data_IF_794641345850
#
_entry.id   IF_794641345850
#
_cell.length_a   1.000
_cell.length_b   1.000
_cell.length_c   1.000
_cell.angle_alpha   90.00
_cell.angle_beta   90.00
_cell.angle_gamma   90.00
#
_symmetry.space_group_name_H-M   'P 1'
#
loop_
_entity.id
_entity.type
_entity.pdbx_description
1 polymer ?
#
# COMPACT_ATOMS: atom_id res chain seq x y z
N UNK A 1 -0.14 -21.89 14.70
CA UNK A 1 -1.68 -22.19 14.16
C UNK A 1 -0.93 -20.54 13.05
N UNK A 2 -0.21 -20.07 12.63
CA UNK A 2 -0.27 -18.89 11.60
C UNK A 2 -0.75 -19.02 10.53
N UNK A 3 -1.94 -18.54 10.00
CA UNK A 3 -2.80 -18.97 8.85
C UNK A 3 -2.14 -18.99 7.68
N UNK A 4 -2.15 -19.07 6.92
CA UNK A 4 -2.05 -19.39 5.53
C UNK A 4 -2.46 -18.07 5.01
N UNK A 5 -1.06 -16.97 4.62
CA UNK A 5 -1.59 -15.96 3.80
C UNK A 5 -2.15 -16.10 1.92
N UNK A 6 -2.85 -15.87 1.39
CA UNK A 6 -3.53 -15.76 0.45
C UNK A 6 -2.88 -16.59 -0.50
N UNK A 7 -3.04 -18.29 -0.91
CA UNK A 7 -2.80 -19.01 -1.55
C UNK A 7 -3.27 -18.67 -3.29
N UNK A 8 -2.54 -17.59 -3.89
CA UNK A 8 -3.36 -17.13 -4.94
C UNK A 8 -2.76 -16.27 -6.02
N UNK A 9 -2.92 -16.26 -7.19
CA UNK A 9 -2.11 -15.28 -8.03
C UNK A 9 -2.58 -13.71 -8.01
N UNK A 10 -1.76 -13.10 -7.28
CA UNK A 10 -2.90 -11.47 -7.26
C UNK A 10 -2.83 -11.12 -8.69
N UNK A 11 -3.82 -10.14 -9.07
CA UNK A 11 -3.69 -9.58 -10.41
C UNK A 11 -3.31 -8.20 -10.64
N UNK A 12 -2.69 -7.59 -9.51
CA UNK A 12 -2.38 -6.11 -9.36
C UNK A 12 -1.41 -6.36 -8.10
N UNK A 13 -0.17 -5.48 -8.29
CA UNK A 13 0.59 -4.99 -7.17
C UNK A 13 0.43 -4.71 -6.08
N UNK A 14 -1.15 -3.92 -6.07
CA UNK A 14 -1.88 -3.25 -5.42
C UNK A 14 -3.09 -4.30 -3.98
N UNK A 15 -2.96 -5.42 -5.28
CA UNK A 15 -3.39 -6.39 -4.35
C UNK A 15 -2.61 -7.02 -2.80
N UNK A 16 -1.13 -6.55 -3.19
CA UNK A 16 0.27 -7.45 -2.61
C UNK A 16 0.10 -6.33 -1.17
N UNK A 17 -0.67 -4.90 -1.35
CA UNK A 17 -0.46 -4.30 -0.06
C UNK A 17 -0.99 -4.74 0.98
N UNK A 18 -0.49 -4.93 2.28
CA UNK A 18 -1.19 -5.28 3.55
C UNK A 18 -0.56 -6.43 3.92
N UNK A 19 -1.07 -7.59 4.51
CA UNK A 19 -1.02 -8.52 5.10
C UNK A 19 0.42 -9.05 5.64
N UNK A 20 1.06 -7.63 6.16
CA UNK A 20 2.67 -7.78 6.60
C UNK A 20 2.68 -8.82 7.87
N UNK A 21 3.89 -9.76 7.57
CA UNK A 21 4.32 -10.24 8.86
C UNK A 21 4.25 -9.55 10.68
N UNK A 22 3.81 -10.45 11.06
CA UNK A 22 4.22 -9.66 12.76
C UNK A 22 5.16 -10.50 12.90
N UNK A 23 6.68 -9.90 13.61
CA UNK A 23 7.42 -10.83 14.35
C UNK A 23 7.17 -10.19 15.32
N UNK A 24 7.81 -11.61 16.42
CA UNK A 24 8.28 -11.34 17.91
C UNK A 24 10.04 -11.58 17.82
N UNK A 25 10.18 -10.48 18.97
CA UNK A 25 11.92 -10.24 18.90
C UNK A 25 12.06 -9.73 20.04
N UNK A 26 12.85 -10.40 21.03
CA UNK A 26 13.08 -11.08 22.55
C UNK A 26 11.96 -10.37 23.25
N UNK A 27 10.35 -10.52 22.97
CA UNK A 27 9.14 -10.58 23.96
C UNK A 27 8.40 -9.15 23.29
N UNK A 28 9.37 -8.23 22.24
CA UNK A 28 8.96 -7.08 21.82
C UNK A 28 8.34 -7.84 20.12
N UNK A 29 6.70 -7.62 19.79
CA UNK A 29 6.10 -7.65 18.34
C UNK A 29 6.24 -6.54 17.63
N UNK A 30 6.49 -6.59 16.48
CA UNK A 30 7.38 -5.75 15.30
C UNK A 30 6.24 -6.11 14.02
N UNK A 31 5.44 -5.30 13.50
CA UNK A 31 4.83 -5.15 12.14
C UNK A 31 5.80 -5.06 11.04
N UNK A 32 6.16 -5.61 9.97
CA UNK A 32 7.31 -5.75 9.39
C UNK A 32 6.27 -4.43 8.04
N UNK A 33 6.17 -3.63 8.18
CA UNK A 33 5.37 -2.96 7.21
C UNK A 33 6.47 -2.28 6.17
N UNK A 34 7.59 -2.99 6.48
CA UNK A 34 8.46 -2.36 5.05
C UNK A 34 8.52 -3.29 4.09
N UNK A 35 7.89 -4.33 4.21
CA UNK A 35 7.12 -5.53 3.00
C UNK A 35 6.34 -5.00 2.62
N UNK A 36 5.54 -4.38 2.51
CA UNK A 36 4.59 -3.54 1.31
C UNK A 36 5.26 -3.65 0.41
N UNK A 37 4.56 -3.40 -1.22
CA UNK A 37 5.46 -3.55 -2.16
C UNK A 37 6.09 -2.08 -2.58
N UNK A 38 5.48 -0.89 -1.94
CA UNK A 38 6.38 0.34 -1.68
C UNK A 38 7.18 0.36 -0.85
N UNK A 39 7.54 -0.13 0.21
CA UNK A 39 8.66 -0.63 0.96
C UNK A 39 8.04 0.11 2.13
N UNK A 40 7.41 0.94 2.22
CA UNK A 40 6.55 1.34 3.53
C UNK A 40 4.58 1.25 3.99
N UNK A 41 4.47 1.36 4.79
CA UNK A 41 3.77 1.75 5.40
C UNK A 41 2.30 2.91 4.91
N UNK A 42 3.28 3.83 3.79
CA UNK A 42 2.31 4.46 3.17
C UNK A 42 1.52 3.70 1.98
N UNK A 43 1.93 2.78 1.42
CA UNK A 43 1.35 1.99 0.77
C UNK A 43 -0.14 1.98 0.90
N UNK A 44 -0.77 1.55 2.10
CA UNK A 44 -1.80 1.60 2.69
C UNK A 44 -2.50 2.66 2.28
N UNK A 45 -2.21 3.60 2.64
CA UNK A 45 -3.05 5.23 3.10
C UNK A 45 -2.65 5.68 1.41
N UNK A 46 -1.85 5.49 0.32
CA UNK A 46 -2.12 5.62 -1.00
C UNK A 46 -2.88 5.03 -1.92
N UNK A 47 -3.02 3.90 -1.52
CA UNK A 47 -4.36 3.53 -2.24
C UNK A 47 -5.50 3.30 -1.25
N UNK A 48 -6.18 3.58 0.00
CA UNK A 48 -7.39 3.92 0.17
C UNK A 48 -7.30 5.21 -0.32
N UNK A 49 -6.81 6.65 -0.12
CA UNK A 49 -7.18 7.75 -0.61
C UNK A 49 -7.28 7.88 -2.19
N UNK A 50 -6.33 7.08 -2.89
CA UNK A 50 -6.70 6.96 -4.38
C UNK A 50 -7.84 6.15 -4.72
N UNK A 51 -8.34 5.35 -4.05
CA UNK A 51 -9.22 4.16 -4.19
C UNK A 51 -10.79 5.41 -3.78
N UNK A 52 -10.73 6.13 -2.81
CA UNK A 52 -11.60 6.90 -2.41
C UNK A 52 -12.53 7.98 -3.14
N UNK A 53 -10.81 8.29 -3.84
CA UNK A 53 -11.02 9.87 -4.43
C UNK A 53 -11.64 9.52 -5.82
N UNK A 54 -11.29 8.31 -6.23
CA UNK A 54 -11.89 7.80 -7.41
C UNK A 54 -13.44 7.69 -7.46
N UNK A 55 -13.67 6.66 -6.32
CA UNK A 55 -14.75 6.52 -5.71
C UNK A 55 -15.99 8.17 -5.71
N UNK A 56 -15.82 8.83 -5.04
CA UNK A 56 -16.01 10.17 -5.05
C UNK A 56 -16.27 10.94 -6.32
N UNK A 57 -15.64 10.49 -6.98
CA UNK A 57 -15.16 11.68 -8.29
C UNK A 57 -14.45 12.38 -8.56
N UNK A 58 -13.65 12.66 -7.83
CA UNK A 58 -12.51 13.62 -6.67
C UNK A 58 -11.43 13.36 -7.82
N UNK A 59 -10.88 12.29 -8.59
CA UNK A 59 -10.28 11.93 -9.11
C UNK A 59 -10.50 10.88 -10.33
N UNK A 60 -10.36 11.43 -11.56
CA UNK A 60 -10.01 10.39 -12.87
C UNK A 60 -8.85 10.17 -13.70
N UNK A 61 -8.99 9.16 -14.36
CA UNK A 61 -8.02 9.18 -15.31
C UNK A 61 -7.60 10.46 -15.86
N UNK A 62 -6.01 10.43 -15.82
CA UNK A 62 -5.19 11.39 -16.61
C UNK A 62 -5.06 12.61 -15.84
N UNK A 63 -5.67 12.70 -14.45
CA UNK A 63 -5.56 13.54 -13.68
C UNK A 63 -4.11 13.66 -13.08
N UNK A 64 -3.52 15.18 -12.50
CA UNK A 64 -2.50 15.05 -11.78
C UNK A 64 -2.27 14.90 -10.41
N UNK A 65 -1.76 13.71 -9.64
CA UNK A 65 -1.62 13.58 -8.17
C UNK A 65 -0.66 15.00 -7.37
N UNK A 66 -1.18 15.55 -6.69
CA UNK A 66 0.38 15.89 -5.88
C UNK A 66 0.16 16.18 -4.79
N UNK A 67 1.09 15.50 -3.86
CA UNK A 67 1.31 15.56 -2.64
C UNK A 67 2.46 15.91 -2.07
N UNK A 68 2.56 16.53 -0.55
CA UNK A 68 3.57 17.16 -0.03
C UNK A 68 4.22 15.94 1.30
N UNK A 69 5.40 15.58 0.77
CA UNK A 69 5.95 14.08 1.04
C UNK A 69 7.53 14.33 1.88
N UNK A 70 7.47 13.70 2.73
CA UNK A 70 9.00 13.52 2.74
C UNK A 70 9.44 12.34 2.20
N UNK A 71 8.75 11.47 1.23
CA UNK A 71 9.41 10.96 0.53
C UNK A 71 8.42 9.02 0.58
N UNK A 72 7.97 8.76 1.50
CA UNK A 72 7.47 7.58 1.06
C UNK A 72 6.13 7.71 0.89
N UNK A 73 5.11 8.13 1.25
CA UNK A 73 3.92 8.63 0.60
C UNK A 73 4.02 9.04 -0.96
N UNK A 74 5.00 9.98 -1.38
CA UNK A 74 5.45 9.89 -2.93
C UNK A 74 5.50 8.99 -3.57
N UNK A 75 6.44 8.24 -2.90
CA UNK A 75 6.86 6.91 -3.56
C UNK A 75 5.73 5.85 -3.61
N UNK A 76 4.69 5.75 -2.53
CA UNK A 76 3.60 4.79 -2.94
C UNK A 76 2.60 5.70 -3.47
N UNK A 77 2.46 6.80 -3.83
CA UNK A 77 1.33 7.30 -4.88
C UNK A 77 1.77 7.14 -6.11
N UNK A 78 2.98 6.59 -6.29
CA UNK A 78 3.41 7.07 -7.58
C UNK A 78 3.21 5.56 -8.05
N UNK A 79 3.22 4.56 -7.28
CA UNK A 79 3.57 3.18 -8.03
C UNK A 79 1.66 2.83 -7.56
N UNK A 80 0.95 3.63 -6.99
CA UNK A 80 -0.83 3.24 -7.13
C UNK A 80 -0.91 4.09 -8.69
N UNK A 81 -0.54 5.21 -8.74
CA UNK A 81 -0.29 6.13 -9.83
C UNK A 81 0.20 5.26 -11.44
N UNK A 82 1.16 4.46 -11.11
CA UNK A 82 1.90 3.82 -12.53
C UNK A 82 0.38 2.72 -12.73
N UNK A 83 -0.30 2.56 -11.75
CA UNK A 83 -1.13 1.24 -12.09
C UNK A 83 -2.58 1.24 -12.36
N UNK A 84 -3.08 2.40 -11.84
CA UNK A 84 -4.20 3.17 -12.22
C UNK A 84 -4.39 3.78 -13.59
#
# INVERSE_FOLDING_TARGET
MYGSGASGVSNSILDAIGDTPMLEIEGVYCKCEFLNPSGSIKARIAKYMVEKAEEEGLLVEGDTIVEATSGNTGNALSMVAAVK
#
